data_IF_612894745610
#
_entry.id   IF_612894745610
#
_cell.length_a   1.000
_cell.length_b   1.000
_cell.length_c   1.000
_cell.angle_alpha   90.00
_cell.angle_beta   90.00
_cell.angle_gamma   90.00
#
_symmetry.space_group_name_H-M   'P 1'
#
loop_
_entity.id
_entity.type
_entity.pdbx_description
1 polymer ?
#
# COMPACT_ATOMS: atom_id res chain seq x y z
N UNK A 1 -15.52 9.84 -28.50
CA UNK A 1 -15.37 9.00 -27.17
C UNK A 1 -16.20 9.33 -26.10
N UNK A 2 -16.88 8.94 -25.26
CA UNK A 2 -17.26 8.91 -23.58
C UNK A 2 -16.43 8.02 -22.75
N UNK A 3 -16.01 8.95 -21.35
CA UNK A 3 -15.91 8.32 -20.51
C UNK A 3 -17.31 8.40 -20.00
N UNK A 4 -17.38 7.00 -19.21
CA UNK A 4 -18.43 6.92 -18.28
C UNK A 4 -18.48 5.32 -17.29
N UNK A 5 -18.97 4.77 -16.39
CA UNK A 5 -18.83 3.50 -15.68
C UNK A 5 -19.48 2.63 -16.88
N UNK A 6 -18.60 1.25 -16.34
CA UNK A 6 -19.47 0.08 -17.19
C UNK A 6 -20.23 -0.41 -16.20
N UNK A 7 -21.67 -0.75 -16.63
CA UNK A 7 -22.27 -1.39 -16.75
C UNK A 7 -22.79 -2.59 -17.04
N UNK A 8 -23.10 -3.36 -16.17
CA UNK A 8 -23.80 -5.00 -16.49
C UNK A 8 -23.64 -5.19 -18.25
N UNK A 9 -24.71 -4.52 -18.72
CA UNK A 9 -24.43 -4.68 -20.37
C UNK A 9 -23.11 -4.90 -21.13
N UNK A 10 -22.10 -4.21 -20.32
CA UNK A 10 -20.66 -4.04 -20.91
C UNK A 10 -19.39 -4.90 -20.19
N UNK A 11 -20.27 -6.33 -19.53
CA UNK A 11 -19.71 -7.03 -18.75
C UNK A 11 -18.94 -8.07 -19.49
N UNK A 12 -19.55 -8.48 -20.68
CA UNK A 12 -18.69 -9.42 -21.61
C UNK A 12 -17.55 -8.48 -22.56
N UNK A 13 -18.16 -7.32 -22.91
CA UNK A 13 -16.82 -6.17 -23.42
C UNK A 13 -15.59 -6.43 -22.18
N UNK A 14 -15.50 -6.12 -21.00
CA UNK A 14 -14.82 -5.82 -20.07
C UNK A 14 -14.06 -7.35 -20.10
N UNK A 15 -14.75 -8.14 -20.19
CA UNK A 15 -14.09 -9.62 -19.81
C UNK A 15 -13.18 -9.86 -20.80
N UNK A 16 -13.65 -9.78 -22.39
CA UNK A 16 -12.83 -9.66 -23.38
C UNK A 16 -11.59 -9.20 -23.48
N UNK A 17 -11.70 -7.77 -22.96
CA UNK A 17 -10.95 -6.74 -22.80
C UNK A 17 -9.71 -7.59 -21.81
N UNK A 18 -9.96 -7.41 -20.64
CA UNK A 18 -9.51 -7.98 -19.51
C UNK A 18 -8.49 -9.57 -19.57
N UNK A 19 -9.08 -10.65 -20.98
CA UNK A 19 -8.69 -11.39 -21.25
C UNK A 19 -7.36 -11.30 -22.12
N UNK A 20 -7.64 -10.02 -23.13
CA UNK A 20 -7.08 -10.14 -24.14
C UNK A 20 -5.46 -9.14 -23.56
N UNK A 21 -5.47 -8.26 -22.43
CA UNK A 21 -4.39 -7.94 -21.67
C UNK A 21 -3.75 -8.64 -20.61
N UNK A 22 -4.37 -9.05 -19.80
CA UNK A 22 -3.55 -10.25 -19.00
C UNK A 22 -4.19 -11.44 -19.10
N UNK A 23 -4.52 -11.81 -19.82
CA UNK A 23 -4.52 -13.89 -20.20
C UNK A 23 -4.99 -14.37 -18.97
N UNK A 24 -5.92 -13.52 -18.24
CA UNK A 24 -6.53 -13.93 -17.50
C UNK A 24 -8.18 -14.50 -17.29
N UNK A 25 -9.08 -15.34 -16.93
CA UNK A 25 -10.37 -15.50 -17.07
C UNK A 25 -10.62 -15.41 -15.07
N UNK A 26 -11.84 -13.74 -15.34
CA UNK A 26 -11.69 -13.23 -14.23
C UNK A 26 -13.05 -14.52 -13.63
N UNK A 27 -13.03 -14.73 -12.41
CA UNK A 27 -13.93 -15.46 -11.38
C UNK A 27 -15.14 -14.92 -11.22
N UNK A 28 -16.22 -15.99 -10.68
CA UNK A 28 -17.62 -15.07 -10.29
C UNK A 28 -18.19 -14.00 -10.05
N UNK A 29 -16.99 -13.58 -8.97
CA UNK A 29 -17.64 -11.79 -8.19
C UNK A 29 -16.60 -11.11 -8.32
N UNK A 30 -16.76 -10.82 -9.80
CA UNK A 30 -15.06 -10.50 -10.05
C UNK A 30 -15.86 -8.76 -10.75
N UNK A 31 -17.00 -8.29 -10.82
CA UNK A 31 -17.75 -7.16 -11.78
C UNK A 31 -18.08 -6.82 -10.52
N UNK A 32 -17.99 -5.21 -10.04
CA UNK A 32 -18.57 -4.36 -9.17
C UNK A 32 -19.09 -3.57 -10.20
N UNK A 33 -20.29 -3.02 -10.23
CA UNK A 33 -20.92 -1.76 -11.27
C UNK A 33 -20.75 -0.44 -9.92
N UNK A 34 -20.04 0.36 -10.81
CA UNK A 34 -19.04 1.65 -10.33
C UNK A 34 -18.20 1.81 -9.82
N UNK A 35 -17.48 0.22 -10.11
CA UNK A 35 -15.92 0.51 -9.40
C UNK A 35 -15.05 0.62 -11.32
N UNK A 36 -15.56 0.18 -12.23
CA UNK A 36 -14.99 0.16 -13.47
C UNK A 36 -15.52 1.42 -14.21
N UNK A 37 -14.88 2.18 -14.73
CA UNK A 37 -14.57 3.29 -15.53
C UNK A 37 -14.07 2.98 -16.90
N UNK A 38 -14.94 3.57 -18.22
CA UNK A 38 -14.63 3.02 -19.51
C UNK A 38 -14.38 4.11 -20.43
N UNK A 39 -13.73 4.03 -21.76
CA UNK A 39 -13.62 4.52 -22.46
C UNK A 39 -14.44 4.14 -23.65
N UNK A 40 -15.40 4.67 -24.38
CA UNK A 40 -16.74 4.37 -24.98
C UNK A 40 -16.45 4.65 -26.59
N UNK A 41 -16.05 3.54 -27.68
CA UNK A 41 -16.54 4.43 -29.14
C UNK A 41 -17.53 4.15 -29.81
N UNK A 42 -18.43 4.40 -29.88
CA UNK A 42 -20.02 4.05 -29.79
C UNK A 42 -20.27 3.23 -28.87
N UNK A 43 -20.97 2.17 -28.80
CA UNK A 43 -21.28 1.10 -27.51
C UNK A 43 -19.59 -0.22 -26.95
N UNK A 44 -18.87 0.57 -28.36
CA UNK A 44 -17.95 -0.76 -27.64
C UNK A 44 -17.18 -0.27 -26.44
N UNK A 45 -16.61 -0.83 -25.78
CA UNK A 45 -15.69 -0.36 -24.63
C UNK A 45 -14.12 -0.64 -24.85
N UNK A 46 -13.43 0.01 -25.12
CA UNK A 46 -11.94 0.28 -25.85
C UNK A 46 -10.86 0.51 -24.82
N UNK A 47 -11.58 1.13 -23.84
CA UNK A 47 -10.25 1.19 -22.53
C UNK A 47 -11.08 0.89 -20.99
N UNK A 48 -10.58 0.94 -20.11
CA UNK A 48 -10.96 0.58 -18.60
C UNK A 48 -10.01 0.45 -18.00
N UNK A 49 -10.58 1.17 -16.33
CA UNK A 49 -9.64 0.94 -14.99
C UNK A 49 -10.58 0.28 -13.91
N UNK A 50 -9.97 -0.02 -12.91
CA UNK A 50 -11.01 -0.15 -11.65
C UNK A 50 -10.24 0.91 -11.20
N UNK A 51 -11.40 1.14 -10.06
CA UNK A 51 -11.66 1.71 -8.31
C UNK A 51 -11.86 1.33 -7.75
N UNK A 52 -11.07 0.50 -6.53
CA UNK A 52 -11.43 -0.43 -5.48
C UNK A 52 -11.15 0.46 -4.35
N UNK A 53 -12.22 0.37 -4.19
CA UNK A 53 -12.89 1.24 -2.31
C UNK A 53 -12.54 -0.01 -1.06
N UNK A 54 -11.05 0.75 -1.18
CA UNK A 54 -10.36 0.16 -0.20
C UNK A 54 -10.12 1.06 0.95
N UNK A 55 -9.60 0.65 2.55
CA UNK A 55 -9.42 1.36 3.16
C UNK A 55 -8.11 1.13 3.62
N UNK A 56 -6.95 1.86 4.22
CA UNK A 56 -5.90 1.94 5.00
C UNK A 56 -5.56 2.27 6.23
N UNK A 57 -4.88 1.62 6.81
CA UNK A 57 -4.19 2.34 7.86
C UNK A 57 -3.34 3.77 7.88
N UNK A 58 -3.78 4.24 8.57
CA UNK A 58 -2.63 6.12 8.67
C UNK A 58 -2.83 6.31 9.46
N UNK A 59 -1.61 6.67 10.20
CA UNK A 59 -1.59 7.00 11.24
C UNK A 59 -2.03 6.51 12.87
N UNK A 60 -2.50 5.13 12.45
CA UNK A 60 -3.30 4.13 13.47
C UNK A 60 -4.57 4.27 13.34
N UNK A 61 -4.96 4.80 12.01
CA UNK A 61 -6.67 4.67 11.94
C UNK A 61 -6.80 4.17 10.56
N UNK A 62 -7.70 4.20 10.09
CA UNK A 62 -8.53 3.50 8.60
C UNK A 62 -8.64 4.50 7.85
N UNK A 63 -8.39 4.81 6.77
CA UNK A 63 -8.63 5.79 6.16
C UNK A 63 -8.90 5.62 4.75
N UNK A 64 -9.91 6.11 3.90
CA UNK A 64 -10.32 5.72 2.61
C UNK A 64 -9.11 5.72 1.24
N UNK A 65 -9.10 4.94 0.50
CA UNK A 65 -8.19 4.39 -0.27
C UNK A 65 -8.76 3.97 -1.39
N UNK A 66 -8.31 4.94 -2.81
CA UNK A 66 -8.68 4.36 -3.85
C UNK A 66 -7.83 3.71 -4.72
N UNK A 67 -7.93 2.29 -4.96
CA UNK A 67 -6.76 1.09 -5.33
C UNK A 67 -6.91 1.37 -6.80
N UNK A 68 -6.18 1.28 -7.91
CA UNK A 68 -6.36 1.39 -8.79
C UNK A 68 -5.28 -0.06 -9.80
N UNK A 69 -6.74 -0.41 -10.11
CA UNK A 69 -6.27 -2.05 -11.16
C UNK A 69 -6.72 -2.32 -12.58
N UNK A 70 -6.44 -3.09 -12.79
CA UNK A 70 -7.41 -3.63 -14.07
C UNK A 70 -6.96 -2.54 -15.26
N UNK A 71 -6.16 -1.86 -15.56
CA UNK A 71 -5.98 -0.68 -16.56
C UNK A 71 -5.66 -1.33 -17.70
N UNK A 72 -6.63 -1.46 -18.82
CA UNK A 72 -6.64 -1.97 -19.83
C UNK A 72 -6.94 -1.46 -20.94
N UNK A 73 -6.35 -1.39 -22.01
CA UNK A 73 -6.49 -0.71 -23.71
C UNK A 73 -6.68 -1.48 -24.94
N UNK A 74 -7.35 -1.51 -25.44
CA UNK A 74 -7.36 -2.34 -26.75
C UNK A 74 -6.35 -1.71 -27.91
N UNK A 75 -5.48 -2.65 -28.44
CA UNK A 75 -4.59 -2.10 -29.14
C UNK A 75 -4.66 -1.32 -30.57
N UNK A 76 -5.58 -1.06 -31.05
CA UNK A 76 -5.88 -0.13 -31.76
C UNK A 76 -5.97 0.74 -31.39
N UNK A 77 -6.75 0.91 -30.09
CA UNK A 77 -6.65 2.36 -29.42
C UNK A 77 -5.48 2.60 -28.87
N UNK A 78 -4.35 2.09 -28.33
CA UNK A 78 -3.45 2.80 -27.75
C UNK A 78 -2.58 3.81 -28.35
N UNK A 79 -1.87 4.54 -27.64
CA UNK A 79 -1.13 5.78 -27.58
C UNK A 79 -2.42 7.05 -28.19
N UNK A 80 -3.20 6.90 -27.96
CA UNK A 80 -4.12 7.77 -27.85
C UNK A 80 -4.75 8.57 -26.92
N UNK A 81 -3.59 8.83 -25.59
CA UNK A 81 -4.38 9.42 -24.16
C UNK A 81 -5.45 9.22 -23.66
N UNK A 82 -5.79 7.98 -24.10
CA UNK A 82 -7.40 7.08 -23.47
C UNK A 82 -7.29 6.95 -21.98
N UNK A 83 -6.11 6.08 -21.02
CA UNK A 83 -5.66 6.32 -20.03
C UNK A 83 -5.42 7.33 -19.19
N UNK A 84 -4.45 8.53 -19.79
CA UNK A 84 -5.26 9.75 -19.27
C UNK A 84 -6.26 9.87 -18.76
N UNK A 85 -6.82 10.34 -19.74
CA UNK A 85 -8.33 10.66 -19.47
C UNK A 85 -9.17 10.00 -18.30
N UNK A 86 -8.81 8.98 -18.67
CA UNK A 86 -9.66 7.63 -17.38
C UNK A 86 -8.98 8.23 -16.00
N UNK A 87 -7.47 8.19 -15.59
CA UNK A 87 -6.86 8.90 -14.69
C UNK A 87 -7.15 10.00 -13.62
N UNK A 88 -7.58 10.99 -15.05
CA UNK A 88 -8.04 12.25 -14.52
C UNK A 88 -9.44 11.49 -13.84
N UNK A 89 -10.37 11.30 -14.64
CA UNK A 89 -11.49 10.97 -14.24
C UNK A 89 -11.60 9.99 -12.89
N UNK A 90 -10.85 9.29 -12.91
CA UNK A 90 -11.00 8.65 -11.21
C UNK A 90 -10.40 9.01 -9.99
N UNK A 91 -9.58 10.29 -10.60
CA UNK A 91 -9.41 10.87 -9.50
C UNK A 91 -10.52 12.12 -8.67
N UNK A 92 -11.19 12.74 -9.61
CA UNK A 92 -12.60 13.45 -9.99
C UNK A 92 -13.02 12.65 -8.66
N UNK A 93 -13.66 11.34 -9.43
CA UNK A 93 -14.33 10.31 -8.44
C UNK A 93 -13.92 9.86 -7.19
N UNK A 94 -12.42 9.21 -7.01
CA UNK A 94 -12.03 9.31 -5.85
C UNK A 94 -11.92 10.33 -4.81
N UNK A 95 -11.87 11.67 -4.90
CA UNK A 95 -12.37 12.69 -4.28
C UNK A 95 -13.64 12.99 -3.71
N UNK A 96 -14.69 12.71 -4.78
CA UNK A 96 -16.09 12.61 -4.55
C UNK A 96 -16.46 11.89 -3.70
N UNK A 97 -16.05 10.59 -3.13
CA UNK A 97 -15.73 9.24 -2.56
C UNK A 97 -15.48 10.02 -1.14
N UNK A 98 -14.72 11.00 -0.82
CA UNK A 98 -13.50 11.16 0.18
C UNK A 98 -12.52 9.79 0.23
N UNK A 99 -12.00 9.04 -0.68
CA UNK A 99 -10.88 8.67 -0.63
C UNK A 99 -9.56 9.64 -0.48
N UNK A 100 -8.82 9.92 0.60
CA UNK A 100 -7.90 10.14 1.17
C UNK A 100 -6.36 10.25 0.07
N UNK A 101 -6.36 9.03 -0.30
CA UNK A 101 -4.86 8.29 -1.24
C UNK A 101 -5.54 7.64 -2.06
N UNK A 102 -4.14 7.28 -3.22
CA UNK A 102 -4.64 6.62 -4.18
C UNK A 102 -3.38 5.66 -4.11
N UNK A 103 -3.78 4.39 -4.39
CA UNK A 103 -2.27 3.40 -4.57
C UNK A 103 -2.48 2.06 -5.79
N UNK A 104 -1.44 1.76 -6.58
CA UNK A 104 -1.78 0.88 -7.72
C UNK A 104 -0.76 -0.14 -7.48
N UNK A 105 -0.20 -0.79 -8.10
CA UNK A 105 0.59 -1.81 -8.74
C UNK A 105 1.00 -1.40 -10.22
N UNK A 106 2.82 -0.53 -10.29
CA UNK A 106 2.55 0.07 -11.55
C UNK A 106 3.27 -1.09 -12.28
N UNK A 107 2.70 -1.88 -13.52
CA UNK A 107 3.36 -1.67 -14.50
C UNK A 107 4.64 -1.42 -15.16
N UNK A 108 4.75 -0.07 -14.55
CA UNK A 108 5.74 0.88 -15.14
C UNK A 108 5.91 2.04 -14.28
N UNK A 109 6.88 2.23 -13.30
CA UNK A 109 6.97 3.74 -12.57
C UNK A 109 6.33 4.90 -13.09
N UNK A 110 7.66 4.60 -14.18
CA UNK A 110 7.78 6.08 -15.39
C UNK A 110 6.03 6.80 -15.69
N UNK A 111 5.47 5.66 -15.86
CA UNK A 111 4.12 5.61 -16.69
C UNK A 111 3.32 6.36 -15.43
N UNK A 112 2.68 6.20 -14.33
CA UNK A 112 2.04 6.57 -13.52
C UNK A 112 2.95 7.65 -12.73
N UNK A 113 3.80 8.23 -12.81
CA UNK A 113 4.70 8.90 -12.29
C UNK A 113 4.33 10.10 -12.70
N UNK A 114 3.94 10.26 -14.59
CA UNK A 114 3.15 11.21 -15.22
C UNK A 114 2.66 11.81 -14.57
N UNK A 115 0.98 11.01 -13.66
CA UNK A 115 -0.15 11.16 -13.95
C UNK A 115 -0.01 11.74 -11.88
N UNK A 116 0.90 11.42 -11.27
CA UNK A 116 0.96 12.11 -9.60
C UNK A 116 1.63 11.12 -8.57
N UNK A 117 1.23 9.64 -9.01
CA UNK A 117 1.93 8.98 -8.18
C UNK A 117 3.25 8.17 -7.72
N UNK A 118 3.37 8.17 -7.42
CA UNK A 118 4.95 8.20 -6.89
C UNK A 118 5.60 6.89 -5.81
N UNK A 119 6.81 5.66 -6.04
CA UNK A 119 6.88 4.92 -4.97
C UNK A 119 7.18 5.46 -3.88
N UNK A 120 6.14 4.39 -2.85
CA UNK A 120 5.94 4.28 -1.71
C UNK A 120 5.94 3.47 -0.66
N UNK A 121 6.30 2.51 -1.50
CA UNK A 121 6.66 1.00 -0.77
C UNK A 121 7.66 0.83 -1.62
N UNK A 122 8.20 -0.53 0.01
CA UNK A 122 9.26 -1.15 -0.35
C UNK A 122 9.57 -2.30 0.10
N UNK A 123 9.60 -3.70 0.07
CA UNK A 123 10.07 -4.75 0.91
C UNK A 123 11.76 -5.43 0.87
N UNK A 124 11.72 -6.19 1.96
CA UNK A 124 12.91 -6.76 2.35
C UNK A 124 12.14 -8.17 1.38
N UNK A 125 13.15 -8.50 0.84
CA UNK A 125 13.30 -10.10 0.22
C UNK A 125 14.64 -10.98 1.12
N UNK A 126 13.94 -11.60 2.01
CA UNK A 126 14.97 -12.48 2.90
C UNK A 126 15.23 -14.32 1.63
N UNK A 127 16.68 -14.45 2.14
CA UNK A 127 16.61 -15.93 1.71
C UNK A 127 17.99 -16.04 2.25
N UNK A 128 17.26 -17.48 3.54
CA UNK A 128 18.08 -17.74 4.65
C UNK A 128 18.37 -19.73 4.59
N UNK A 129 19.58 -19.92 5.10
CA UNK A 129 19.77 -21.38 5.33
C UNK A 129 18.82 -21.65 6.17
N UNK A 130 18.28 -22.78 6.15
CA UNK A 130 17.82 -23.88 7.16
C UNK A 130 17.86 -23.83 8.69
N UNK A 131 19.70 -23.97 8.47
CA UNK A 131 20.49 -24.53 9.07
C UNK A 131 20.12 -23.39 10.40
N UNK A 132 20.26 -22.31 10.01
CA UNK A 132 20.00 -20.99 10.78
C UNK A 132 18.81 -20.56 11.54
N UNK A 133 17.69 -21.34 11.14
CA UNK A 133 16.86 -21.20 11.90
C UNK A 133 16.53 -22.48 12.99
N UNK A 134 17.55 -23.52 13.53
CA UNK A 134 18.30 -24.47 14.56
C UNK A 134 17.42 -23.88 15.86
N UNK A 135 18.15 -22.91 16.61
CA UNK A 135 18.19 -22.53 18.03
C UNK A 135 17.05 -21.73 18.59
N UNK A 136 16.23 -21.28 17.28
CA UNK A 136 14.53 -20.07 17.52
C UNK A 136 13.45 -20.61 18.33
N UNK A 137 12.61 -20.23 19.08
CA UNK A 137 12.11 -20.36 19.77
C UNK A 137 12.40 -21.31 20.99
N UNK A 138 11.25 -21.18 21.82
CA UNK A 138 11.40 -21.79 23.05
C UNK A 138 10.67 -23.67 22.42
N UNK A 139 9.66 -22.99 22.06
CA UNK A 139 8.67 -24.22 22.20
C UNK A 139 6.96 -23.99 23.27
N UNK A 140 7.36 -22.32 23.87
CA UNK A 140 5.95 -21.98 25.00
C UNK A 140 4.66 -21.71 23.81
N UNK A 141 4.24 -23.20 23.14
CA UNK A 141 3.04 -22.55 22.90
C UNK A 141 2.83 -23.66 21.38
N UNK A 142 1.40 -23.28 20.59
CA UNK A 142 1.65 -24.77 19.48
C UNK A 142 0.99 -24.06 18.30
N UNK A 143 1.94 -25.32 17.09
CA UNK A 143 1.50 -24.68 15.60
C UNK A 143 0.27 -25.58 15.59
N UNK A 144 -0.62 -24.89 14.53
CA UNK A 144 -1.99 -25.69 14.24
C UNK A 144 -2.25 -24.92 12.71
N UNK A 145 -3.04 -25.71 11.65
CA UNK A 145 -3.23 -25.69 10.35
C UNK A 145 -4.30 -24.34 10.64
N UNK A 146 -4.84 -23.39 9.74
CA UNK A 146 -5.65 -22.86 9.53
C UNK A 146 -6.55 -22.34 8.76
N UNK A 147 -7.56 -22.59 8.97
CA UNK A 147 -8.92 -22.52 7.95
C UNK A 147 -9.83 -21.16 7.82
N UNK A 148 -10.94 -21.47 6.95
CA UNK A 148 -11.62 -20.22 6.56
C UNK A 148 -12.80 -20.07 7.63
N UNK A 149 -12.82 -20.69 9.41
CA UNK A 149 -13.34 -20.87 9.84
C UNK A 149 -12.38 -20.35 10.99
N UNK A 150 -11.22 -20.03 10.78
CA UNK A 150 -10.52 -19.39 11.41
C UNK A 150 -10.28 -17.70 11.07
N UNK A 151 -10.66 -17.52 10.26
CA UNK A 151 -10.60 -15.92 9.61
C UNK A 151 -10.72 -14.87 10.62
N UNK A 152 -11.57 -14.98 11.53
CA UNK A 152 -11.75 -13.60 12.50
C UNK A 152 -10.66 -13.51 13.34
N UNK A 153 -10.32 -14.87 13.75
CA UNK A 153 -8.75 -14.72 14.58
C UNK A 153 -7.83 -14.10 13.88
N UNK A 154 -7.54 -14.60 12.57
CA UNK A 154 -6.61 -14.38 11.71
C UNK A 154 -6.71 -12.64 11.33
N UNK A 155 -7.69 -12.43 11.17
CA UNK A 155 -8.08 -10.95 10.90
C UNK A 155 -7.71 -9.64 12.27
N UNK A 156 -8.10 -10.77 13.45
CA UNK A 156 -7.74 -9.93 14.57
C UNK A 156 -6.15 -9.68 14.54
N UNK A 157 -5.50 -10.65 14.60
CA UNK A 157 -3.77 -10.93 14.56
C UNK A 157 -3.22 -9.69 13.29
N UNK A 158 -3.58 -9.84 12.52
CA UNK A 158 -3.36 -8.75 11.26
C UNK A 158 -3.61 -7.56 11.65
N UNK A 159 -4.69 -7.19 11.82
CA UNK A 159 -4.84 -5.71 12.11
C UNK A 159 -4.01 -5.09 13.22
N UNK A 160 -4.04 -6.22 14.80
CA UNK A 160 -3.28 -5.46 15.49
C UNK A 160 -1.89 -5.31 14.59
N UNK A 161 -1.07 -5.97 13.94
CA UNK A 161 0.25 -6.25 13.47
C UNK A 161 0.72 -4.99 11.91
N UNK A 162 -0.69 -4.66 11.37
CA UNK A 162 -0.68 -3.85 10.51
C UNK A 162 -1.13 -2.15 11.30
N UNK A 163 -1.58 -2.24 12.24
CA UNK A 163 -2.07 -1.20 12.85
C UNK A 163 -0.77 0.01 13.05
N UNK A 164 0.65 -0.54 13.19
CA UNK A 164 1.50 0.70 13.31
C UNK A 164 2.58 0.90 11.95
N UNK A 165 1.76 0.68 10.77
CA UNK A 165 2.26 1.07 9.19
C UNK A 165 1.42 1.91 8.86
N UNK A 166 1.66 3.04 8.12
CA UNK A 166 0.76 3.65 6.95
C UNK A 166 0.73 2.82 5.91
N UNK A 167 0.01 3.02 5.42
CA UNK A 167 -0.70 1.86 3.97
C UNK A 167 -0.93 0.82 3.72
N UNK A 168 -0.93 -0.13 4.60
CA UNK A 168 -1.56 -1.54 4.84
C UNK A 168 -3.09 -1.32 4.60
N UNK A 169 -3.26 -2.50 3.96
CA UNK A 169 -5.16 -2.45 3.49
C UNK A 169 -5.70 -2.84 4.98
N UNK A 170 -6.53 -2.04 5.44
CA UNK A 170 -7.95 -2.92 6.58
C UNK A 170 -8.59 -3.88 4.97
N UNK A 171 -7.94 -4.99 5.54
CA UNK A 171 -8.80 -6.15 4.74
C UNK A 171 -10.24 -5.88 4.86
N UNK A 172 -11.43 -6.40 4.05
CA UNK A 172 -12.51 -6.46 4.10
C UNK A 172 -12.97 -8.00 4.05
N UNK A 173 -14.01 -8.27 4.56
CA UNK A 173 -14.35 -9.98 4.63
C UNK A 173 -13.82 -10.80 3.25
N UNK A 174 -14.65 -9.72 2.06
CA UNK A 174 -14.23 -10.48 0.98
C UNK A 174 -12.87 -10.65 0.12
N UNK A 175 -12.37 -9.29 0.72
CA UNK A 175 -10.92 -8.90 0.51
C UNK A 175 -9.74 -11.00 1.40
N UNK A 176 -10.11 -11.10 2.21
CA UNK A 176 -9.88 -12.00 3.46
C UNK A 176 -9.93 -13.42 2.64
N UNK A 177 -11.47 -13.94 1.96
CA UNK A 177 -11.72 -14.76 1.39
C UNK A 177 -11.19 -14.77 0.21
N UNK A 178 -11.32 -13.88 -0.66
CA UNK A 178 -10.70 -13.85 -2.16
C UNK A 178 -9.35 -14.26 -2.25
N UNK A 179 -8.07 -13.50 -0.93
CA UNK A 179 -6.83 -13.78 -0.99
C UNK A 179 -6.29 -15.39 -0.57
N UNK A 180 -7.32 -15.63 0.26
CA UNK A 180 -6.98 -17.09 1.09
C UNK A 180 -7.59 -18.25 -0.16
N UNK A 181 -8.70 -17.84 -0.72
CA UNK A 181 -8.90 -18.84 -1.84
C UNK A 181 -7.68 -19.09 -2.88
N UNK A 182 -7.42 -17.58 -3.30
CA UNK A 182 -6.19 -17.52 -4.22
C UNK A 182 -5.07 -18.56 -3.62
N UNK A 183 -4.49 -18.19 -2.44
CA UNK A 183 -3.26 -18.63 -1.77
C UNK A 183 -3.58 -20.40 -1.68
N UNK A 184 -5.02 -20.87 -1.73
CA UNK A 184 -5.05 -22.56 -1.40
C UNK A 184 -5.06 -23.10 -2.99
N UNK A 185 -5.43 -22.29 -3.67
CA UNK A 185 -5.55 -23.13 -5.18
C UNK A 185 -4.08 -22.61 -6.32
N UNK A 186 -3.01 -21.73 -5.23
CA UNK A 186 -1.72 -22.02 -5.33
C UNK A 186 -1.06 -22.62 -4.44
N UNK A 187 -1.37 -23.68 -3.97
CA UNK A 187 -0.80 -24.67 -3.09
C UNK A 187 -0.25 -24.32 -1.86
N UNK A 188 -0.47 -23.12 -1.06
CA UNK A 188 0.07 -22.48 0.32
C UNK A 188 -0.98 -23.32 1.39
N UNK A 189 -0.07 -23.75 2.09
CA UNK A 189 -0.43 -23.89 3.82
C UNK A 189 -0.39 -22.63 4.45
N UNK A 190 -1.98 -22.50 5.40
CA UNK A 190 -2.31 -21.65 6.53
C UNK A 190 -1.93 -22.29 7.96
N UNK A 191 -0.95 -21.31 8.66
CA UNK A 191 -0.31 -21.85 9.72
C UNK A 191 -0.86 -21.12 10.67
N UNK A 192 -0.66 -21.11 11.98
CA UNK A 192 -1.23 -20.35 13.18
C UNK A 192 -0.01 -20.57 14.48
N UNK A 193 0.42 -20.11 15.02
CA UNK A 193 0.89 -19.83 16.21
C UNK A 193 0.12 -19.53 17.38
N UNK A 194 -0.11 -20.20 18.86
CA UNK A 194 -1.24 -20.35 19.51
C UNK A 194 -0.50 -19.93 20.74
N UNK A 195 -0.27 -19.11 21.73
CA UNK A 195 0.37 -19.24 23.01
C UNK A 195 -0.49 -20.49 24.05
N UNK A 196 0.34 -20.65 25.26
CA UNK A 196 0.06 -21.43 26.10
C UNK A 196 -1.39 -21.17 26.48
N UNK A 197 -1.84 -20.37 26.32
CA UNK A 197 -3.54 -20.07 26.45
C UNK A 197 -4.46 -20.24 25.64
N UNK A 198 -3.80 -21.03 24.41
CA UNK A 198 -5.03 -20.78 23.14
C UNK A 198 -5.13 -19.71 22.58
N UNK A 199 -4.57 -18.48 22.81
CA UNK A 199 -4.40 -17.50 22.01
C UNK A 199 -3.92 -17.25 20.81
N UNK A 200 -4.41 -16.86 19.19
CA UNK A 200 -3.40 -16.80 18.17
C UNK A 200 -2.28 -15.54 18.24
N UNK A 201 -1.29 -15.62 17.83
CA UNK A 201 -0.91 -14.59 18.39
C UNK A 201 0.15 -14.06 17.23
N UNK A 202 0.37 -15.19 16.08
CA UNK A 202 1.08 -15.19 15.13
C UNK A 202 0.67 -16.49 14.12
N UNK A 203 0.68 -16.00 12.48
CA UNK A 203 0.44 -16.74 11.65
C UNK A 203 1.50 -16.78 10.10
N UNK A 204 1.45 -17.47 9.47
CA UNK A 204 2.20 -17.08 8.02
C UNK A 204 1.01 -18.77 7.00
N UNK A 205 1.31 -17.89 5.80
CA UNK A 205 1.05 -18.33 4.78
C UNK A 205 1.87 -18.92 3.71
N UNK A 206 1.86 -20.36 3.51
CA UNK A 206 3.55 -20.57 2.75
C UNK A 206 3.35 -21.63 2.16
N UNK A 207 4.68 -22.25 0.78
CA UNK A 207 4.05 -23.32 0.50
C UNK A 207 6.03 -23.86 0.56
N UNK A 208 5.79 -25.08 -0.32
CA UNK A 208 6.74 -25.83 -0.42
C UNK A 208 7.05 -26.02 -1.84
N UNK A 209 8.15 -25.37 -1.90
CA UNK A 209 8.50 -25.67 -3.74
C UNK A 209 10.46 -25.64 -4.14
N UNK A 210 10.20 -27.03 -4.24
CA UNK A 210 11.83 -27.78 -4.63
C UNK A 210 13.01 -27.34 -3.90
N UNK A 211 12.87 -27.79 -2.62
CA UNK A 211 13.56 -27.88 -1.33
C UNK A 211 13.48 -26.32 -0.63
N UNK A 212 12.35 -25.43 -1.18
CA UNK A 212 12.21 -24.00 -0.58
C UNK A 212 10.91 -24.06 0.63
N UNK A 213 11.40 -23.30 1.40
CA UNK A 213 9.52 -22.56 2.04
C UNK A 213 9.71 -21.23 1.25
N UNK A 214 8.65 -21.23 0.83
CA UNK A 214 8.46 -19.38 0.39
C UNK A 214 6.95 -19.00 0.86
N UNK A 215 7.56 -17.87 1.63
CA UNK A 215 5.90 -17.39 2.87
C UNK A 215 5.57 -15.99 1.85
N UNK A 216 4.20 -16.01 1.54
CA UNK A 216 3.30 -15.39 0.81
C UNK A 216 3.49 -14.17 2.07
N UNK A 217 3.04 -14.53 3.24
CA UNK A 217 2.44 -13.54 4.35
C UNK A 217 3.00 -14.11 5.48
N UNK A 218 3.60 -13.94 6.51
CA UNK A 218 3.98 -13.65 7.75
C UNK A 218 3.89 -12.73 8.78
N UNK A 219 2.70 -12.87 9.70
CA UNK A 219 2.16 -11.90 11.11
C UNK A 219 2.64 -12.32 12.27
N UNK A 220 2.88 -11.57 13.54
CA UNK A 220 3.38 -11.79 14.42
C UNK A 220 3.38 -10.78 15.49
N UNK A 221 2.99 -10.99 16.85
CA UNK A 221 2.15 -9.80 17.72
C UNK A 221 3.56 -9.31 18.34
N UNK A 222 4.45 -10.10 18.79
CA UNK A 222 5.99 -9.79 18.95
C UNK A 222 7.20 -10.45 18.77
N UNK A 223 8.32 -10.37 19.30
CA UNK A 223 9.77 -10.94 18.88
C UNK A 223 9.80 -12.17 19.31
N UNK A 224 9.13 -12.85 20.03
CA UNK A 224 9.16 -13.79 20.79
C UNK A 224 8.32 -14.94 19.58
N UNK A 225 7.51 -14.28 19.28
CA UNK A 225 6.26 -15.09 18.29
C UNK A 225 7.29 -15.36 16.99
N UNK A 226 7.70 -14.25 16.60
CA UNK A 226 8.40 -14.41 15.53
C UNK A 226 9.69 -15.03 15.71
N UNK A 227 10.28 -15.70 16.39
CA UNK A 227 11.58 -16.37 16.81
C UNK A 227 10.33 -18.19 16.54
N UNK A 228 9.37 -18.14 17.18
CA UNK A 228 8.64 -19.46 17.48
C UNK A 228 8.27 -19.37 16.24
N UNK A 229 7.78 -18.60 15.17
CA UNK A 229 7.61 -19.23 13.67
C UNK A 229 8.76 -19.56 13.26
N UNK A 230 10.19 -19.16 13.47
CA UNK A 230 11.37 -19.32 13.04
C UNK A 230 11.51 -21.02 13.37
N UNK A 231 11.44 -20.74 14.49
CA UNK A 231 11.32 -22.37 15.11
C UNK A 231 10.36 -23.44 13.84
N UNK A 232 9.65 -22.89 13.68
CA UNK A 232 8.27 -23.53 12.80
C UNK A 232 9.07 -23.87 11.63
N UNK A 233 9.90 -22.42 10.68
CA UNK A 233 10.81 -23.20 9.63
C UNK A 233 11.47 -24.41 10.03
N UNK A 234 12.15 -24.06 10.70
CA UNK A 234 13.12 -25.65 10.69
C UNK A 234 12.77 -26.72 11.15
N UNK A 235 11.46 -27.16 11.63
CA UNK A 235 10.67 -28.54 11.84
C UNK A 235 10.07 -28.79 10.39
N UNK A 236 10.93 -28.10 9.64
CA UNK A 236 10.41 -28.17 8.09
C UNK A 236 11.99 -28.91 6.99
N UNK A 237 13.39 -29.36 7.99
CA UNK A 237 14.34 -29.17 7.79
C UNK A 237 14.79 -30.55 7.15
N UNK A 238 13.83 -31.52 6.91
CA UNK A 238 14.04 -32.96 6.49
C UNK A 238 13.35 -32.34 4.58
N UNK A 239 12.79 -31.40 4.79
CA UNK A 239 11.89 -30.77 2.99
C UNK A 239 12.17 -29.74 2.47
N UNK A 240 12.91 -29.52 3.19
CA UNK A 240 13.54 -27.51 2.46
C UNK A 240 15.19 -27.20 3.09
N UNK A 241 15.49 -26.56 2.35
CA UNK A 241 16.83 -26.37 2.55
C UNK A 241 17.15 -24.70 2.65
N UNK A 242 16.46 -23.73 2.41
CA UNK A 242 15.85 -22.66 2.48
C UNK A 242 14.83 -22.02 2.56
N UNK A 243 14.54 -20.82 3.65
CA UNK A 243 13.56 -19.97 3.54
C UNK A 243 13.36 -18.85 2.90
N UNK A 244 12.35 -18.46 2.18
CA UNK A 244 11.89 -17.03 1.17
C UNK A 244 10.75 -16.65 1.91
N UNK A 245 11.46 -15.00 2.51
CA UNK A 245 10.00 -14.27 2.91
C UNK A 245 10.35 -13.06 2.25
N UNK A 246 9.22 -12.41 2.79
CA UNK A 246 9.74 -10.83 2.31
C UNK A 246 9.01 -10.36 3.76
N UNK A 247 9.45 -8.95 4.28
CA UNK A 247 8.97 -8.38 5.36
C UNK A 247 9.03 -6.86 5.12
N UNK A 248 8.00 -5.84 5.97
CA UNK A 248 8.61 -4.90 5.65
C UNK A 248 9.70 -3.94 5.69
N UNK A 249 9.91 -2.39 5.54
CA UNK A 249 11.20 -1.75 5.21
C UNK A 249 12.03 -1.79 6.58
N UNK A 250 10.97 -1.90 7.70
CA UNK A 250 11.61 -1.56 8.94
C UNK A 250 12.08 -3.04 9.60
N UNK A 251 11.87 -4.10 9.64
CA UNK A 251 12.16 -5.50 9.36
C UNK A 251 13.57 -5.56 10.55
N UNK A 252 13.92 -6.35 11.37
CA UNK A 252 14.69 -6.34 12.51
C UNK A 252 15.72 -7.81 12.26
N UNK A 253 14.86 -8.65 11.03
CA UNK A 253 15.24 -10.05 11.16
C UNK A 253 17.14 -9.70 11.01
N UNK A 254 17.94 -8.91 10.66
CA UNK A 254 19.24 -9.65 10.09
C UNK A 254 19.68 -8.95 11.25
N UNK A 255 19.41 -8.50 12.37
CA UNK A 255 19.86 -8.27 13.88
C UNK A 255 19.89 -9.41 14.57
N UNK A 256 19.01 -10.12 14.45
CA UNK A 256 18.39 -11.76 15.55
C UNK A 256 19.23 -12.88 14.60
N UNK A 257 19.36 -13.13 13.29
CA UNK A 257 19.56 -14.08 12.66
C UNK A 257 21.10 -14.61 12.90
N UNK A 258 21.60 -15.83 13.16
CA UNK A 258 23.16 -16.34 13.88
C UNK A 258 23.81 -16.08 12.79
N UNK A 259 23.48 -16.56 11.48
CA UNK A 259 24.54 -15.97 10.57
C UNK A 259 23.62 -15.09 9.54
N UNK A 260 23.48 -13.48 8.78
CA UNK A 260 23.19 -12.52 8.44
C UNK A 260 23.15 -13.41 7.17
N UNK A 261 22.23 -13.33 6.17
CA UNK A 261 22.46 -13.71 4.78
C UNK A 261 22.95 -12.39 4.37
N UNK A 262 24.35 -13.14 3.26
CA UNK A 262 25.53 -12.45 2.81
C UNK A 262 24.53 -11.51 1.83
N UNK A 263 23.54 -11.81 1.13
CA UNK A 263 22.44 -10.86 0.10
C UNK A 263 21.16 -11.02 0.68
N UNK A 264 20.59 -9.51 0.62
CA UNK A 264 19.15 -9.37 0.93
C UNK A 264 18.52 -8.53 -0.53
N UNK A 265 17.57 -8.89 -1.06
CA UNK A 265 17.10 -8.06 -1.59
C UNK A 265 16.00 -6.85 -1.45
N UNK A 266 16.56 -5.57 -2.32
CA UNK A 266 15.14 -4.76 -2.07
C UNK A 266 14.03 -4.70 -2.99
N UNK A 267 13.06 -4.43 -2.81
CA UNK A 267 11.69 -4.90 -3.53
C UNK A 267 11.25 -3.77 -3.91
N UNK A 268 11.13 -3.22 -4.77
CA UNK A 268 9.89 -1.86 -5.00
C UNK A 268 9.00 -2.41 -5.18
N UNK A 269 7.94 -1.95 -4.12
CA UNK A 269 6.54 -2.29 -4.30
C UNK A 269 5.95 -1.19 -5.39
N UNK A 270 4.44 -1.23 -4.29
CA UNK A 270 3.31 -0.30 -5.15
C UNK A 270 3.58 1.05 -4.68
N UNK A 271 3.31 2.23 -5.88
CA UNK A 271 2.85 3.56 -5.74
C UNK A 271 1.80 4.23 -4.90
N UNK A 272 2.08 5.07 -4.54
CA UNK A 272 0.91 6.13 -4.15
C UNK A 272 0.75 7.17 -4.24
N UNK A 273 -0.54 8.23 -3.65
CA UNK A 273 -0.63 9.43 -4.45
C UNK A 273 -1.42 10.26 -2.76
N UNK A 274 -1.86 11.25 -2.86
CA UNK A 274 -2.55 11.99 -2.31
C UNK A 274 -3.77 12.23 -3.21
N UNK A 275 -4.80 12.12 -3.16
CA UNK A 275 -6.15 12.95 -3.81
C UNK A 275 -6.19 13.88 -3.22
N UNK A 276 -6.84 14.31 -1.96
CA UNK A 276 -7.13 15.22 -1.66
C UNK A 276 -5.82 15.96 -0.31
N UNK A 277 -5.21 17.15 -0.84
CA UNK A 277 -3.83 17.25 0.47
C UNK A 277 -4.46 17.88 1.77
N UNK A 278 -6.02 18.45 2.21
CA UNK A 278 -6.05 19.17 3.08
C UNK A 278 -6.26 17.64 3.28
N UNK A 279 -7.39 17.34 3.46
CA UNK A 279 -8.06 15.91 3.90
C UNK A 279 -6.78 14.75 4.69
N UNK A 280 -5.52 14.70 3.18
CA UNK A 280 -4.20 14.21 4.31
C UNK A 280 -3.67 15.02 5.35
N UNK A 281 -3.73 15.53 5.13
CA UNK A 281 -2.72 16.57 6.23
C UNK A 281 -3.94 16.79 7.71
N UNK A 282 -5.13 17.13 7.71
CA UNK A 282 -6.32 17.12 8.85
C UNK A 282 -5.99 15.48 9.28
N UNK A 283 -5.52 14.71 8.56
CA UNK A 283 -5.92 13.34 9.20
C UNK A 283 -4.61 12.76 10.03
N UNK A 284 -3.62 13.72 9.53
CA UNK A 284 -2.25 13.38 10.27
C UNK A 284 -2.46 13.32 12.12
N UNK A 285 -1.37 12.77 12.43
CA UNK A 285 -1.35 12.79 13.91
C UNK A 285 -0.01 14.00 14.36
N UNK A 286 -0.10 14.64 15.14
CA UNK A 286 1.09 15.52 15.74
C UNK A 286 1.51 15.82 17.23
N UNK A 287 2.80 15.58 17.60
CA UNK A 287 3.16 16.33 18.93
C UNK A 287 1.84 17.17 19.62
N UNK A 288 1.19 16.67 20.73
CA UNK A 288 0.23 17.66 21.40
C UNK A 288 1.11 18.71 21.99
N UNK A 289 2.21 18.83 21.93
CA UNK A 289 3.01 19.80 22.91
C UNK A 289 3.30 21.00 21.81
N UNK A 290 3.75 20.86 21.00
CA UNK A 290 4.00 21.70 19.49
C UNK A 290 2.85 22.12 18.54
N UNK A 291 3.30 23.81 18.25
CA UNK A 291 2.54 24.29 17.35
C UNK A 291 3.68 25.19 16.57
N UNK A 292 2.85 24.62 15.04
CA UNK A 292 3.10 25.65 13.59
C UNK A 292 2.54 25.79 12.78
N UNK A 293 2.99 27.12 12.20
CA UNK A 293 2.07 27.59 10.94
C UNK A 293 3.06 27.75 9.68
N UNK A 294 2.33 27.24 9.12
CA UNK A 294 3.20 27.38 7.50
C UNK A 294 2.06 27.22 6.70
N UNK A 295 2.79 27.80 5.28
CA UNK A 295 2.32 27.76 3.53
C UNK A 295 2.61 26.53 2.84
N UNK A 296 1.98 26.14 2.29
CA UNK A 296 2.45 24.74 1.31
C UNK A 296 1.58 25.19 0.09
N UNK A 297 2.48 24.97 -1.02
CA UNK A 297 1.60 24.67 -2.32
C UNK A 297 2.54 23.30 -2.94
N UNK A 298 1.71 22.37 -3.29
CA UNK A 298 1.15 21.49 -4.31
C UNK A 298 0.93 21.70 -5.48
N UNK A 299 2.23 21.28 -6.59
CA UNK A 299 1.96 21.09 -8.13
C UNK A 299 1.28 20.08 -8.27
N UNK A 300 -0.17 20.20 -8.84
CA UNK A 300 -0.52 18.71 -9.41
C UNK A 300 -1.68 19.32 -10.58
N UNK A 301 -0.96 18.70 -11.70
CA UNK A 301 -2.03 19.31 -13.04
C UNK A 301 -2.82 18.36 -13.04
N UNK A 302 -3.01 17.16 -12.55
CA UNK A 302 -3.82 16.52 -12.99
C UNK A 302 -5.17 16.31 -11.89
N UNK A 303 -5.16 17.59 -10.20
CA UNK A 303 -6.35 17.58 -9.66
C UNK A 303 -6.27 18.80 -9.88
N UNK A 304 -7.35 19.64 -10.18
CA UNK A 304 -7.97 20.80 -10.46
C UNK A 304 -8.06 21.57 -9.32
N UNK A 305 -8.49 20.86 -8.20
CA UNK A 305 -8.48 21.13 -6.86
C UNK A 305 -7.42 21.84 -5.91
N UNK A 306 -6.27 21.36 -6.34
CA UNK A 306 -5.24 21.30 -5.98
C UNK A 306 -4.42 22.65 -6.71
N UNK A 307 -4.62 22.91 -8.26
CA UNK A 307 -4.32 23.89 -8.57
C UNK A 307 -4.65 25.28 -8.76
N UNK A 308 -3.78 26.19 -8.33
CA UNK A 308 -3.63 27.36 -7.80
C UNK A 308 -4.17 28.01 -6.85
N UNK A 309 -4.11 26.90 -6.04
CA UNK A 309 -4.12 26.71 -3.94
C UNK A 309 -3.04 26.77 -3.58
N UNK A 310 -3.09 27.40 -2.58
CA UNK A 310 -2.13 27.27 -1.20
C UNK A 310 -2.72 27.02 0.18
N UNK A 311 -2.10 26.32 0.78
CA UNK A 311 -2.49 25.75 1.63
C UNK A 311 -2.00 26.29 2.89
N UNK A 312 -2.88 26.92 3.73
CA UNK A 312 -2.37 27.69 5.04
C UNK A 312 -2.85 26.64 5.93
N UNK A 313 -1.73 26.07 6.71
CA UNK A 313 -1.50 24.99 7.52
C UNK A 313 -1.29 25.19 9.03
N UNK A 314 -2.25 25.72 9.87
CA UNK A 314 -2.15 25.38 11.43
C UNK A 314 -2.38 23.74 11.78
N UNK A 315 -0.80 23.86 12.51
CA UNK A 315 -0.44 22.73 13.44
C UNK A 315 -1.04 23.03 15.15
N UNK A 316 -1.71 22.89 15.71
CA UNK A 316 -1.78 22.82 17.31
C UNK A 316 -2.43 21.68 17.90
N UNK A 317 -2.16 21.20 19.15
CA UNK A 317 -2.72 20.27 20.08
C UNK A 317 -2.85 18.74 19.34
N UNK A 318 -2.16 18.74 18.83
CA UNK A 318 -1.75 17.25 18.04
C UNK A 318 -2.89 17.26 16.80
N UNK A 319 -3.31 18.28 16.46
CA UNK A 319 -3.98 18.31 15.00
C UNK A 319 -3.81 19.45 14.07
N UNK A 320 -4.00 19.00 12.73
CA UNK A 320 -3.53 20.15 11.61
C UNK A 320 -5.60 21.12 11.45
N UNK A 321 -5.40 21.99 10.96
CA UNK A 321 -6.24 23.02 10.45
C UNK A 321 -5.66 23.41 9.16
N UNK A 322 -6.58 22.98 7.86
CA UNK A 322 -6.30 23.32 6.51
C UNK A 322 -6.93 24.70 6.27
N UNK A 323 -6.59 26.02 6.00
CA UNK A 323 -7.51 26.58 4.90
C UNK A 323 -6.93 26.48 3.51
N UNK A 324 -7.74 26.45 2.37
CA UNK A 324 -7.41 26.50 0.94
C UNK A 324 -7.89 27.95 0.57
N UNK A 325 -6.76 28.85 0.54
CA UNK A 325 -7.00 30.25 -0.48
C UNK A 325 -6.31 29.51 -1.91
N UNK A 326 -6.75 31.05 -2.36
CA UNK A 326 -6.60 31.37 -4.08
C UNK A 326 -4.81 31.89 -3.61
N UNK A 327 -3.81 30.75 -4.93
CA UNK A 327 -2.71 31.48 -4.74
C UNK A 327 -2.69 33.73 -4.67
N UNK A 328 -1.85 34.37 -4.18
CA UNK A 328 -1.90 35.64 -3.93
C UNK A 328 -0.26 36.19 -4.64
N UNK A 329 0.20 35.19 -5.09
CA UNK A 329 1.67 35.26 -5.46
C UNK A 329 2.73 35.41 -4.46
N UNK A 330 2.50 35.35 -3.27
CA UNK A 330 3.13 35.24 -1.97
C UNK A 330 4.03 33.90 -2.06
N UNK A 331 5.50 33.93 -1.86
CA UNK A 331 5.76 32.71 -1.85
C UNK A 331 5.56 31.59 -0.82
N UNK A 332 5.01 30.61 -1.13
CA UNK A 332 4.98 29.64 0.14
C UNK A 332 6.25 29.35 1.10
N UNK A 333 5.95 28.91 1.67
CA UNK A 333 7.04 27.94 2.93
C UNK A 333 7.54 26.83 2.48
N UNK A 334 6.63 26.00 1.84
CA UNK A 334 7.04 24.68 1.25
C UNK A 334 6.19 24.51 -0.39
N UNK A 335 7.09 24.47 -1.45
CA UNK A 335 6.54 23.81 -2.37
C UNK A 335 7.18 22.47 -2.92
N UNK A 336 6.02 22.07 -3.73
CA UNK A 336 6.31 20.23 -3.68
C UNK A 336 5.52 19.69 -5.07
N UNK A 337 6.36 19.13 -5.89
CA UNK A 337 5.08 18.17 -6.68
C UNK A 337 4.35 17.58 -5.97
N UNK A 338 3.01 16.64 -6.08
CA UNK A 338 2.19 15.78 -5.38
C UNK A 338 2.94 14.53 -5.37
N UNK A 339 3.85 13.98 -5.88
CA UNK A 339 4.58 12.84 -6.09
C UNK A 339 5.13 13.20 -4.84
N UNK A 340 6.29 14.52 -4.68
CA UNK A 340 7.63 14.52 -3.27
C UNK A 340 6.08 14.33 -1.72
N UNK A 341 4.96 15.38 -2.03
CA UNK A 341 3.62 15.43 -1.07
C UNK A 341 3.61 14.23 -0.42
N UNK A 342 2.94 12.74 -1.67
CA UNK A 342 2.54 11.79 -1.16
C UNK A 342 3.76 11.15 -0.35
N UNK A 343 4.82 11.27 -0.73
CA UNK A 343 5.93 10.47 0.05
C UNK A 343 6.22 10.55 1.55
N UNK A 344 6.14 11.95 1.40
CA UNK A 344 6.84 12.58 3.03
C UNK A 344 5.13 12.60 3.85
N UNK A 345 3.83 12.74 3.51
CA UNK A 345 3.06 12.86 4.15
C UNK A 345 2.67 11.18 4.59
N UNK A 346 2.58 10.63 3.84
CA UNK A 346 2.60 8.89 4.00
C UNK A 346 3.85 8.10 4.60
N UNK A 347 4.86 9.00 4.86
CA UNK A 347 6.24 8.79 5.83
C UNK A 347 7.05 7.89 5.33
N UNK A 348 6.63 7.81 3.83
CA UNK A 348 7.83 6.77 2.85
C UNK A 348 8.95 7.12 3.27
N UNK A 349 9.02 8.81 2.77
CA UNK A 349 10.37 9.77 3.43
C UNK A 349 9.92 10.95 4.57
N UNK A 350 10.88 11.48 4.69
CA UNK A 350 11.04 12.43 5.74
C UNK A 350 10.95 13.98 4.89
N UNK A 351 10.45 14.94 5.49
CA UNK A 351 10.20 16.18 5.17
C UNK A 351 11.90 16.47 5.00
N UNK A 352 13.11 16.11 6.15
CA UNK A 352 14.34 16.80 5.68
C UNK A 352 14.70 16.11 4.45
N UNK A 353 14.78 14.99 4.30
CA UNK A 353 15.31 14.08 2.94
C UNK A 353 14.67 14.58 2.17
N UNK A 354 13.58 14.82 1.87
CA UNK A 354 12.74 15.13 0.85
C UNK A 354 13.61 16.60 0.26
N UNK A 355 13.70 17.51 1.23
CA UNK A 355 14.33 19.36 0.96
C UNK A 355 15.45 18.68 0.38
N UNK A 356 16.61 17.89 0.66
CA UNK A 356 18.09 17.78 0.99
C UNK A 356 17.89 16.99 -0.57
N UNK A 357 17.43 16.47 -1.19
CA UNK A 357 17.07 15.46 -2.08
C UNK A 357 16.63 16.64 -3.34
N UNK A 358 16.15 17.67 -2.89
CA UNK A 358 15.63 18.74 -3.77
C UNK A 358 14.25 18.49 -4.34
N UNK A 359 13.26 17.55 -3.81
CA UNK A 359 12.16 17.15 -4.03
C UNK A 359 11.57 17.99 -3.77
N UNK A 360 11.04 18.87 -2.27
CA UNK A 360 10.99 19.78 -1.42
C UNK A 360 11.41 21.26 -1.60
N UNK A 361 10.72 22.02 -2.27
CA UNK A 361 11.46 23.56 -1.75
C UNK A 361 11.00 24.06 -0.46
N UNK A 362 11.55 24.24 0.51
CA UNK A 362 11.57 25.20 1.75
C UNK A 362 12.43 26.18 1.27
N UNK A 363 11.62 27.60 1.83
CA UNK A 363 11.95 29.05 1.79
C UNK A 363 13.02 29.12 2.52
N UNK A 364 12.55 29.62 3.78
CA UNK A 364 13.70 29.60 5.22
C UNK A 364 13.92 28.30 5.67
N UNK A 365 15.21 28.06 5.46
CA UNK A 365 15.86 26.64 5.74
C UNK A 365 16.33 26.73 6.86
N UNK A 366 15.99 27.60 7.92
CA UNK A 366 15.96 28.01 9.17
C UNK A 366 14.90 27.18 9.93
N UNK A 367 13.90 27.09 9.10
CA UNK A 367 12.59 26.46 9.84
C UNK A 367 12.87 24.68 9.36
N UNK A 368 13.73 24.42 8.43
CA UNK A 368 13.91 22.84 8.08
C UNK A 368 14.03 21.64 9.38
N UNK A 369 14.40 22.23 10.52
CA UNK A 369 14.95 21.01 11.49
C UNK A 369 13.16 21.10 12.38
N UNK A 370 12.56 22.44 12.27
CA UNK A 370 11.09 22.66 13.07
C UNK A 370 9.86 22.16 11.99
N UNK A 371 9.82 21.88 10.95
CA UNK A 371 8.87 21.59 10.06
C UNK A 371 9.28 19.96 10.05
N UNK A 372 10.73 19.50 9.88
CA UNK A 372 10.67 18.08 9.73
C UNK A 372 10.18 17.13 11.28
N UNK A 373 10.13 17.60 12.44
CA UNK A 373 9.58 16.96 13.13
C UNK A 373 8.30 16.74 13.29
N UNK A 374 7.27 17.62 12.65
CA UNK A 374 6.09 17.19 12.21
C UNK A 374 5.65 15.85 10.91
N UNK A 375 6.85 15.55 10.38
CA UNK A 375 6.94 15.31 8.91
C UNK A 375 8.11 14.07 9.31
N UNK A 376 8.29 12.91 9.75
CA UNK A 376 9.13 12.14 10.20
C UNK A 376 9.14 11.00 8.87
N UNK A 377 9.91 10.12 8.86
CA UNK A 377 9.89 9.28 8.06
C UNK A 377 8.92 7.96 8.73
N UNK A 378 8.14 7.56 8.56
CA UNK A 378 7.15 6.26 9.38
C UNK A 378 7.26 4.79 8.52
N UNK A 379 7.01 4.05 9.48
CA UNK A 379 7.10 2.66 8.75
C UNK A 379 5.75 2.33 7.87
N UNK A 380 6.11 2.29 6.71
CA UNK A 380 5.38 2.22 5.30
C UNK A 380 5.00 0.52 5.12
N UNK A 381 4.02 -0.33 4.93
CA UNK A 381 3.80 -1.33 4.49
C UNK A 381 2.75 -1.72 3.97
N UNK A 382 3.07 -2.53 3.02
CA UNK A 382 1.46 -2.93 1.90
C UNK A 382 1.79 -4.18 1.24
N UNK A 383 1.09 -5.57 1.62
CA UNK A 383 1.66 -6.41 1.16
C UNK A 383 0.52 -7.17 -0.01
N UNK A 384 -0.56 -6.44 -0.28
CA UNK A 384 -1.73 -6.82 -0.81
C UNK A 384 -1.30 -5.89 -2.50
N UNK A 385 -1.58 -7.19 -3.43
CA UNK A 385 -1.43 -7.03 -4.57
C UNK A 385 -3.01 -6.30 -5.75
N UNK A 386 -3.01 -5.31 -6.25
CA UNK A 386 -4.05 -5.39 -6.84
C UNK A 386 -3.95 -4.44 -8.20
#
# INVERSE_FOLDING_TARGET
>A
MKIDFVTERHREDLRRLHSYCFEMEPGDDWFAPGNFLGVFDGERLVSSLEIYPFEIFFCGRPVKMGGIGAVSTLPEYRRRNLIAALMERALAIMRERGDIFSMLGPFSYRFYRKFGWELAFHRWEYTVSMEDFADFGRGAGRFLPLTMADLPWIKTVYEKYVAGYNGALKRSDSWWRHLLKKLEKQGYHFYGYENDRGQLEGYLFFQLNKGKILVHELVYLSHPVKEEIFRFFHLHSAQAETVVWRAPAGDSSLLVLPEPPVNCRLISGMMARVVDVKSALEHLSFPPERAVSFSLKVDDPHAGWHHNRCFQVRIAEGKARVEEKPENGEKPDLECPVQSFSQFVLGYTGLKESVEMGKVILRDEKRLQELAEFFPVKKTFLNDWF
#
